data_IF_520749233739
#
_entry.id   IF_520749233739
#
_cell.length_a   1.000
_cell.length_b   1.000
_cell.length_c   1.000
_cell.angle_alpha   90.00
_cell.angle_beta   90.00
_cell.angle_gamma   90.00
#
_symmetry.space_group_name_H-M   'P 1'
#
loop_
_entity.id
_entity.type
_entity.pdbx_description
1 polymer ?
#
# COMPACT_ATOMS: atom_id res chain seq x y z
N UNK A 1 -43.22 50.95 6.94
CA UNK A 1 -42.12 50.71 7.30
C UNK A 1 -41.96 48.62 6.90
N UNK A 2 -43.17 48.15 6.58
CA UNK A 2 -42.91 46.98 6.47
C UNK A 2 -41.93 46.59 4.85
N UNK A 3 -41.94 47.76 4.03
CA UNK A 3 -41.45 47.44 2.63
C UNK A 3 -40.14 47.96 2.71
N UNK A 4 -39.77 48.30 3.95
CA UNK A 4 -37.89 48.43 4.01
C UNK A 4 -37.31 46.96 4.70
N UNK A 5 -37.95 46.35 5.68
CA UNK A 5 -37.92 45.03 6.39
C UNK A 5 -38.09 44.04 4.88
N UNK A 6 -38.58 44.08 4.05
CA UNK A 6 -38.88 43.01 3.18
C UNK A 6 -37.43 43.24 2.11
N UNK A 7 -37.31 44.55 2.08
CA UNK A 7 -36.05 44.37 1.08
C UNK A 7 -34.61 44.21 1.66
N UNK A 8 -34.86 44.63 3.13
CA UNK A 8 -33.30 44.33 3.50
C UNK A 8 -33.33 42.49 3.28
N UNK A 9 -34.18 42.14 3.87
CA UNK A 9 -34.35 40.21 3.72
C UNK A 9 -34.23 39.59 2.54
N UNK A 10 -34.26 40.33 1.47
CA UNK A 10 -34.47 39.96 0.51
C UNK A 10 -33.13 40.29 -0.39
N UNK A 11 -32.22 41.42 0.14
CA UNK A 11 -31.00 41.51 -0.29
C UNK A 11 -29.97 40.72 0.83
N UNK A 12 -30.25 40.36 2.11
CA UNK A 12 -29.57 39.58 3.08
C UNK A 12 -29.48 37.72 2.47
N UNK A 13 -31.03 37.31 1.65
CA UNK A 13 -31.14 36.12 0.72
C UNK A 13 -30.30 35.83 -0.38
N UNK A 14 -30.39 37.02 -1.25
CA UNK A 14 -29.35 36.99 -2.45
C UNK A 14 -27.88 37.21 -1.91
N UNK A 15 -27.39 37.32 -0.84
CA UNK A 15 -25.74 37.33 -0.52
C UNK A 15 -26.07 36.66 0.04
N UNK A 16 -26.84 35.76 0.76
CA UNK A 16 -26.57 34.19 1.19
C UNK A 16 -26.22 33.24 -0.05
N UNK A 17 -27.37 33.11 -1.15
CA UNK A 17 -27.50 32.85 -2.08
C UNK A 17 -26.12 32.73 -2.98
N UNK A 18 -25.47 33.90 -3.22
CA UNK A 18 -24.60 34.12 -3.75
C UNK A 18 -22.97 33.91 -3.59
N UNK A 19 -23.38 33.44 -1.94
CA UNK A 19 -21.69 33.18 -1.33
C UNK A 19 -22.05 31.71 -1.10
N UNK A 20 -22.90 30.91 -0.87
CA UNK A 20 -23.24 29.65 -1.23
C UNK A 20 -23.15 29.05 -2.64
N UNK A 21 -23.29 29.84 -3.74
CA UNK A 21 -23.18 29.54 -5.06
C UNK A 21 -21.79 29.68 -5.23
N UNK A 22 -21.02 30.91 -4.94
CA UNK A 22 -19.63 31.27 -4.67
C UNK A 22 -18.63 29.99 -4.45
N UNK A 23 -19.38 29.58 -2.86
CA UNK A 23 -18.90 28.19 -2.24
C UNK A 23 -19.01 26.71 -3.02
N UNK A 24 -19.94 26.98 -3.70
CA UNK A 24 -20.36 25.59 -4.74
C UNK A 24 -19.35 25.39 -6.00
N UNK A 25 -19.41 26.78 -6.78
CA UNK A 25 -18.15 26.73 -7.33
C UNK A 25 -17.30 26.14 -7.27
N UNK A 26 -16.38 27.03 -5.96
CA UNK A 26 -14.87 26.70 -5.33
C UNK A 26 -14.83 25.33 -5.28
N UNK A 27 -15.74 24.52 -4.15
CA UNK A 27 -16.08 23.29 -4.20
C UNK A 27 -16.38 21.88 -5.79
N UNK A 28 -17.15 22.76 -6.43
CA UNK A 28 -17.21 21.99 -8.01
C UNK A 28 -15.78 21.88 -8.80
N UNK A 29 -15.01 22.78 -8.30
CA UNK A 29 -13.82 22.94 -9.30
C UNK A 29 -14.18 23.71 -10.56
N UNK A 30 -13.12 23.94 -10.95
CA UNK A 30 -12.93 23.90 -12.56
C UNK A 30 -12.07 22.88 -12.82
N UNK A 31 -12.94 21.77 -13.94
CA UNK A 31 -12.14 20.43 -14.56
C UNK A 31 -10.84 21.16 -14.33
N UNK A 32 -9.63 20.54 -13.14
CA UNK A 32 -8.31 20.82 -13.39
C UNK A 32 -8.19 19.23 -13.95
N UNK A 33 -7.74 19.30 -15.19
CA UNK A 33 -7.18 17.86 -15.79
C UNK A 33 -6.38 17.62 -14.49
N UNK A 34 -6.63 16.38 -14.05
CA UNK A 34 -5.57 15.08 -13.35
C UNK A 34 -4.45 15.50 -14.25
N UNK A 35 -4.28 16.17 -14.64
CA UNK A 35 -2.91 15.75 -15.57
C UNK A 35 -1.53 15.09 -14.58
N UNK A 36 -0.86 14.75 -14.51
CA UNK A 36 0.37 14.03 -14.00
C UNK A 36 1.49 15.20 -13.98
N UNK A 37 1.81 15.90 -13.35
CA UNK A 37 2.92 16.99 -13.97
C UNK A 37 3.84 15.82 -13.09
N UNK A 38 5.00 16.84 -13.09
CA UNK A 38 6.49 16.13 -12.81
C UNK A 38 7.22 17.46 -12.55
N UNK A 39 8.36 16.84 -11.01
CA UNK A 39 9.11 17.91 -10.65
C UNK A 39 10.41 18.17 -11.33
N UNK A 40 10.89 19.05 -11.51
CA UNK A 40 12.19 18.97 -12.09
C UNK A 40 13.25 19.56 -11.32
N UNK A 41 13.02 19.25 -9.93
CA UNK A 41 14.37 19.33 -9.08
C UNK A 41 13.33 18.69 -7.82
N UNK A 42 14.47 17.78 -6.64
CA UNK A 42 14.05 17.52 -5.46
C UNK A 42 13.74 18.62 -4.99
N UNK A 43 13.79 19.93 -4.80
CA UNK A 43 14.03 21.15 -4.18
C UNK A 43 12.38 21.11 -4.57
N UNK A 44 11.77 21.08 -5.72
CA UNK A 44 10.76 21.32 -6.02
C UNK A 44 9.74 20.16 -4.99
N UNK A 45 10.19 18.99 -5.18
CA UNK A 45 9.56 18.21 -4.91
C UNK A 45 9.32 18.52 -3.23
N UNK A 46 10.19 18.66 -2.60
CA UNK A 46 10.04 18.62 -0.70
C UNK A 46 9.86 19.74 -1.03
N UNK A 47 9.65 20.90 -1.75
CA UNK A 47 8.55 21.99 -1.63
C UNK A 47 7.50 22.05 -1.82
N UNK A 48 7.13 21.43 -2.43
CA UNK A 48 5.69 20.60 -3.05
C UNK A 48 4.85 19.79 -1.65
N UNK A 49 5.90 19.06 -1.33
CA UNK A 49 5.01 18.26 -0.25
C UNK A 49 5.11 19.11 1.24
N UNK A 50 6.08 19.68 1.59
CA UNK A 50 5.90 20.51 2.81
C UNK A 50 4.65 21.65 2.58
N UNK A 51 5.03 22.24 1.71
CA UNK A 51 3.83 23.64 1.62
C UNK A 51 2.52 23.09 1.43
N UNK A 52 1.94 21.85 0.55
CA UNK A 52 0.81 21.14 1.13
C UNK A 52 0.42 20.38 2.01
N UNK A 53 1.19 19.94 3.13
CA UNK A 53 1.22 19.61 4.68
C UNK A 53 0.99 20.78 5.53
N UNK A 54 1.52 22.03 5.11
CA UNK A 54 1.25 23.36 5.84
C UNK A 54 0.13 23.61 6.13
N UNK A 55 -0.39 23.39 4.84
CA UNK A 55 -2.20 23.90 3.92
C UNK A 55 -2.73 23.08 4.33
N UNK A 56 -2.93 22.48 4.74
CA UNK A 56 -3.96 21.32 5.00
C UNK A 56 -3.81 20.78 6.70
N UNK A 57 -2.85 20.79 7.46
CA UNK A 57 -2.76 20.80 8.75
C UNK A 57 -3.35 22.28 9.00
N UNK A 58 -3.13 23.26 8.45
CA UNK A 58 -3.95 24.69 8.62
C UNK A 58 -5.67 24.43 8.41
N UNK A 59 -6.00 23.57 7.26
CA UNK A 59 -7.52 23.33 7.15
C UNK A 59 -8.14 22.32 7.81
N UNK A 60 -7.54 21.40 8.43
CA UNK A 60 -8.20 20.10 8.88
C UNK A 60 -8.10 20.52 10.81
N UNK A 61 -7.61 21.68 11.09
CA UNK A 61 -7.39 22.15 12.40
C UNK A 61 -5.73 20.85 13.12
N UNK A 62 -5.33 20.34 12.45
CA UNK A 62 -4.06 19.30 13.10
C UNK A 62 -3.18 20.19 13.46
N UNK A 63 -3.63 21.30 14.34
CA UNK A 63 -2.08 21.41 15.09
C UNK A 63 -1.90 20.44 15.80
N UNK A 64 -0.11 20.42 15.68
CA UNK A 64 0.34 19.34 15.66
C UNK A 64 -0.55 18.20 17.38
N UNK A 65 -0.37 16.88 17.48
CA UNK A 65 -0.18 15.81 18.15
C UNK A 65 0.50 16.60 19.42
N UNK A 66 -0.24 17.25 20.31
CA UNK A 66 0.07 17.39 21.48
C UNK A 66 -1.09 16.51 22.52
N UNK A 67 -1.38 15.31 22.40
CA UNK A 67 -2.28 14.76 23.04
C UNK A 67 -2.93 15.31 24.70
N UNK A 68 -3.94 16.37 24.24
CA UNK A 68 -4.14 17.03 26.01
C UNK A 68 -4.71 15.55 26.28
N UNK A 69 -5.03 15.13 27.17
CA UNK A 69 -5.97 13.93 27.96
C UNK A 69 -6.94 14.38 27.67
N UNK A 70 -7.91 14.12 27.48
CA UNK A 70 -9.02 14.24 27.06
C UNK A 70 -9.66 12.42 27.02
N UNK A 71 -10.99 12.89 27.49
CA UNK A 71 -11.76 11.35 28.23
C UNK A 71 -11.49 10.40 27.08
N UNK A 72 -10.94 9.09 27.84
CA UNK A 72 -10.49 7.36 27.62
C UNK A 72 -12.22 7.54 26.50
N UNK A 73 -13.52 7.99 26.63
CA UNK A 73 -14.74 7.65 26.33
C UNK A 73 -14.99 7.93 24.81
N UNK A 74 -14.38 8.71 23.59
CA UNK A 74 -14.87 8.76 22.92
C UNK A 74 -14.12 7.46 21.72
N UNK A 75 -12.86 7.08 22.10
CA UNK A 75 -12.10 5.84 21.63
C UNK A 75 -12.59 4.46 22.11
N UNK A 76 -13.66 4.20 22.91
CA UNK A 76 -13.97 3.16 23.82
C UNK A 76 -15.19 2.76 22.87
N UNK A 77 -16.25 3.37 22.35
CA UNK A 77 -17.49 2.93 21.52
C UNK A 77 -16.93 2.41 20.06
N UNK A 78 -15.98 3.53 19.36
CA UNK A 78 -15.62 2.96 17.97
C UNK A 78 -14.66 1.51 18.35
N UNK A 79 -13.76 1.75 19.16
CA UNK A 79 -13.39 -0.03 19.49
C UNK A 79 -14.18 -1.11 19.50
N UNK A 80 -15.54 -0.99 20.47
CA UNK A 80 -16.55 -1.73 20.76
C UNK A 80 -17.13 -2.54 19.75
N UNK A 81 -17.22 -1.32 18.72
CA UNK A 81 -18.50 -1.47 17.08
C UNK A 81 -17.77 -2.73 16.78
N UNK A 82 -16.24 -2.37 16.53
CA UNK A 82 -15.13 -3.11 15.84
C UNK A 82 -14.83 -4.60 16.13
N UNK A 83 -15.02 -4.71 17.61
CA UNK A 83 -14.78 -6.47 17.52
C UNK A 83 -15.90 -6.71 17.65
N UNK A 84 -16.90 -6.82 17.48
CA UNK A 84 -18.41 -7.77 17.10
C UNK A 84 -18.26 -8.29 16.00
N UNK A 85 -17.60 -7.78 14.64
CA UNK A 85 -17.33 -8.59 13.71
C UNK A 85 -16.54 -9.66 14.02
N UNK A 86 -17.44 -11.00 13.47
CA UNK A 86 -16.77 -12.26 13.85
C UNK A 86 -16.78 -12.04 11.75
N UNK A 87 -14.81 -12.62 12.00
CA UNK A 87 -14.65 -12.39 10.38
C UNK A 87 -14.99 -13.38 9.62
N UNK A 88 -15.93 -13.61 8.85
CA UNK A 88 -16.45 -14.53 8.28
C UNK A 88 -15.86 -14.25 7.35
N UNK A 89 -14.67 -15.72 6.64
CA UNK A 89 -14.24 -15.64 5.26
C UNK A 89 -14.78 -14.72 4.60
N UNK A 90 -13.87 -13.87 4.00
CA UNK A 90 -13.97 -12.52 2.82
C UNK A 90 -13.60 -13.37 1.78
N UNK A 91 -14.62 -13.86 0.58
CA UNK A 91 -14.32 -14.22 -0.46
C UNK A 91 -14.49 -12.97 -1.44
N UNK A 92 -13.54 -12.72 -2.05
CA UNK A 92 -13.68 -11.77 -3.13
C UNK A 92 -14.97 -12.46 -4.19
N UNK A 93 -16.05 -11.49 -4.65
CA UNK A 93 -16.59 -11.95 -5.93
C UNK A 93 -15.71 -11.58 -6.78
N UNK A 94 -15.71 -12.25 -7.68
CA UNK A 94 -14.69 -12.30 -9.12
C UNK A 94 -14.62 -11.07 -9.84
N UNK A 95 -13.85 -10.17 -9.52
CA UNK A 95 -13.28 -9.17 -10.84
C UNK A 95 -13.19 -9.67 -12.33
N UNK A 96 -14.03 -8.72 -13.18
CA UNK A 96 -13.99 -10.11 -14.55
C UNK A 96 -12.55 -10.49 -14.87
N UNK A 97 -12.46 -11.80 -14.51
CA UNK A 97 -11.09 -12.19 -15.17
C UNK A 97 -11.15 -11.99 -16.44
N UNK A 98 -10.02 -10.68 -16.42
CA UNK A 98 -9.08 -11.04 -17.50
C UNK A 98 -8.35 -12.18 -18.72
N UNK A 99 -8.40 -12.68 -19.43
CA UNK A 99 -7.64 -13.55 -20.13
C UNK A 99 -6.32 -12.95 -20.09
N UNK A 100 -5.13 -13.99 -19.61
CA UNK A 100 -4.19 -13.38 -20.06
C UNK A 100 -3.38 -12.76 -19.17
N UNK A 101 -3.93 -12.76 -17.70
CA UNK A 101 -3.71 -11.90 -16.41
C UNK A 101 -3.56 -12.37 -15.70
N UNK A 102 -3.23 -12.56 -14.41
CA UNK A 102 -2.83 -13.72 -13.16
C UNK A 102 -3.11 -12.72 -12.09
N UNK A 103 -3.05 -13.52 -10.39
CA UNK A 103 -3.06 -12.74 -9.67
C UNK A 103 -2.43 -13.29 -8.55
N UNK A 104 -1.23 -12.81 -7.67
CA UNK A 104 -0.68 -13.82 -6.70
C UNK A 104 -1.94 -14.28 -5.45
N UNK A 105 -1.67 -15.63 -5.58
CA UNK A 105 -2.35 -16.53 -4.76
C UNK A 105 -1.62 -16.81 -3.73
N UNK A 106 -2.12 -17.85 -1.95
CA UNK A 106 -1.32 -18.13 -1.39
C UNK A 106 -0.75 -19.54 -2.03
N UNK A 107 -2.14 -20.62 -2.92
CA UNK A 107 -1.76 -21.77 -3.46
C UNK A 107 -1.96 -21.41 -4.76
N UNK A 108 -0.88 -22.31 -5.85
CA UNK A 108 -1.02 -22.33 -6.87
C UNK A 108 -0.76 -23.79 -7.40
N UNK A 109 -1.42 -23.83 -8.48
CA UNK A 109 -1.14 -25.15 -9.44
C UNK A 109 -0.69 -25.09 -10.71
N UNK A 110 0.56 -26.04 -10.79
CA UNK A 110 0.22 -26.63 -12.71
C UNK A 110 -0.14 -27.71 -13.36
N UNK A 111 -0.82 -28.22 -12.58
CA UNK A 111 -1.30 -29.37 -12.79
C UNK A 111 -0.91 -30.40 -12.09
N UNK A 112 0.59 -30.52 -12.31
CA UNK A 112 1.80 -31.65 -11.21
C UNK A 112 1.84 -31.25 -10.10
N UNK A 113 1.74 -30.32 -9.58
CA UNK A 113 2.74 -29.96 -8.45
C UNK A 113 1.49 -28.85 -8.11
N UNK A 114 1.68 -29.07 -6.67
CA UNK A 114 0.45 -27.63 -6.07
C UNK A 114 1.53 -26.73 -5.06
N UNK A 115 1.61 -25.46 -5.08
CA UNK A 115 2.22 -25.03 -4.48
C UNK A 115 1.88 -24.13 -3.46
N UNK A 116 2.20 -23.74 -2.08
CA UNK A 116 1.17 -23.31 -0.98
C UNK A 116 1.83 -22.31 0.26
N UNK A 117 1.24 -21.56 0.42
CA UNK A 117 2.16 -20.77 1.52
C UNK A 117 1.70 -21.22 2.67
N UNK A 118 2.56 -21.96 3.66
CA UNK A 118 2.04 -22.08 5.47
C UNK A 118 2.60 -21.19 6.03
N UNK A 119 2.03 -21.13 6.91
CA UNK A 119 2.51 -19.66 8.22
C UNK A 119 1.73 -18.68 7.80
N UNK A 120 2.20 -17.60 8.33
CA UNK A 120 2.89 -16.34 7.99
C UNK A 120 1.07 -15.72 8.10
N UNK A 121 0.41 -15.90 9.15
CA UNK A 121 -0.43 -14.67 9.59
C UNK A 121 0.07 -14.20 10.69
N UNK A 122 0.90 -14.46 11.36
CA UNK A 122 1.13 -13.66 12.66
C UNK A 122 2.36 -12.96 12.40
N UNK A 123 2.38 -12.13 12.39
CA UNK A 123 3.46 -10.98 11.51
C UNK A 123 5.00 -11.04 13.28
N UNK A 124 4.86 -11.81 13.81
CA UNK A 124 5.52 -12.00 15.19
C UNK A 124 6.39 -13.24 15.01
N UNK A 125 6.08 -14.55 14.68
CA UNK A 125 6.24 -15.60 15.15
C UNK A 125 7.24 -16.47 13.72
N UNK A 126 7.50 -15.95 13.24
CA UNK A 126 8.85 -16.32 12.22
C UNK A 126 9.02 -17.68 11.87
N UNK A 127 8.34 -18.42 10.91
CA UNK A 127 8.33 -19.91 10.59
C UNK A 127 6.93 -20.27 9.51
N UNK A 128 7.29 -19.06 8.34
CA UNK A 128 6.59 -19.21 7.25
C UNK A 128 7.27 -20.12 6.40
N UNK A 129 7.06 -21.16 5.29
CA UNK A 129 7.31 -22.32 4.68
C UNK A 129 6.27 -22.13 3.33
N UNK A 130 6.98 -22.16 2.26
CA UNK A 130 6.17 -22.02 0.94
C UNK A 130 6.69 -23.77 0.43
N UNK A 131 6.09 -24.76 0.80
CA UNK A 131 5.24 -25.97 0.49
C UNK A 131 5.20 -26.72 -1.02
N UNK A 132 5.76 -27.36 -1.65
CA UNK A 132 5.88 -27.79 -3.00
C UNK A 132 5.37 -28.80 -3.28
N UNK A 133 4.56 -29.55 -3.07
CA UNK A 133 3.35 -31.14 -3.65
C UNK A 133 3.58 -31.51 -4.86
N UNK A 134 3.85 -32.87 -5.29
CA UNK A 134 3.66 -33.85 -6.30
C UNK A 134 2.59 -33.87 -6.08
N UNK A 135 1.51 -33.47 -7.19
CA UNK A 135 -0.24 -33.91 -6.93
C UNK A 135 -0.18 -35.25 -8.35
N UNK A 136 -0.40 -34.98 -8.99
CA UNK A 136 -0.16 -36.16 -10.51
C UNK A 136 1.70 -36.42 -11.05
N UNK A 137 1.84 -37.54 -10.79
CA UNK A 137 0.08 -38.82 -10.75
C UNK A 137 -0.39 -39.02 -9.30
N UNK A 138 -1.37 -39.86 -8.92
CA UNK A 138 -1.35 -39.11 -7.17
C UNK A 138 -0.58 -40.28 -6.83
N UNK A 139 -0.41 -41.63 -7.00
CA UNK A 139 0.89 -42.59 -6.74
C UNK A 139 1.75 -42.08 -6.01
N UNK A 140 2.47 -40.86 -6.81
CA UNK A 140 3.74 -40.47 -6.22
C UNK A 140 3.62 -39.46 -5.21
N UNK A 141 2.32 -38.86 -4.94
CA UNK A 141 2.16 -37.76 -4.17
C UNK A 141 2.81 -37.72 -2.74
N UNK A 142 3.78 -36.52 -2.90
CA UNK A 142 4.71 -36.55 -1.85
C UNK A 142 5.10 -35.13 -1.75
N UNK A 143 5.67 -34.33 -0.71
CA UNK A 143 6.29 -33.20 -0.78
C UNK A 143 7.31 -33.69 -1.49
N UNK A 144 7.59 -32.22 -2.11
CA UNK A 144 9.34 -32.63 -2.82
C UNK A 144 9.75 -31.35 -2.73
N UNK A 145 9.51 -30.42 -2.28
CA UNK A 145 10.52 -29.30 -1.53
C UNK A 145 9.60 -28.21 -0.59
N UNK A 146 10.63 -27.75 0.23
CA UNK A 146 10.11 -26.58 1.59
C UNK A 146 11.74 -25.15 0.96
N UNK A 147 10.65 -24.20 0.89
CA UNK A 147 11.37 -22.92 1.01
C UNK A 147 11.12 -22.38 2.53
N UNK A 148 11.62 -22.36 3.41
CA UNK A 148 11.79 -21.54 4.79
C UNK A 148 12.00 -20.41 5.16
N UNK A 149 11.43 -19.27 5.47
CA UNK A 149 11.63 -18.07 5.93
C UNK A 149 11.45 -17.88 7.27
N UNK A 150 12.08 -17.09 8.27
CA UNK A 150 12.62 -17.94 9.47
C UNK A 150 12.96 -16.39 10.45
N UNK A 151 13.10 -15.18 9.98
CA UNK A 151 12.80 -14.02 10.62
C UNK A 151 12.05 -12.70 9.98
N UNK A 152 11.05 -12.00 10.09
CA UNK A 152 10.77 -11.40 10.39
C UNK A 152 9.94 -10.74 8.84
N UNK A 153 9.56 -11.50 7.84
CA UNK A 153 9.63 -11.28 6.87
C UNK A 153 8.46 -12.67 6.53
N UNK A 154 7.43 -12.62 5.32
CA UNK A 154 6.09 -12.58 5.52
C UNK A 154 5.55 -13.12 4.60
N UNK A 155 5.69 -14.69 3.85
CA UNK A 155 4.92 -14.58 2.56
C UNK A 155 3.55 -14.02 2.08
N UNK A 156 3.48 -13.01 1.12
CA UNK A 156 2.27 -12.74 0.87
C UNK A 156 1.35 -13.40 0.08
N UNK A 157 1.98 -14.25 -0.76
CA UNK A 157 1.58 -14.62 -2.46
C UNK A 157 2.58 -15.02 -3.34
N UNK A 158 1.94 -15.86 -4.16
CA UNK A 158 3.23 -16.34 -5.30
C UNK A 158 2.42 -16.26 -6.98
N UNK A 159 3.31 -16.37 -7.54
CA UNK A 159 3.48 -17.13 -9.18
C UNK A 159 3.43 -18.20 -9.46
N UNK A 160 3.38 -18.92 -10.32
CA UNK A 160 4.01 -20.14 -11.18
C UNK A 160 4.03 -19.63 -12.66
N UNK A 161 5.23 -19.86 -13.24
CA UNK A 161 5.01 -19.73 -15.05
C UNK A 161 5.96 -20.52 -15.24
N UNK A 162 5.70 -21.47 -16.19
CA UNK A 162 6.54 -22.46 -16.55
C UNK A 162 7.37 -23.10 -15.64
N UNK A 163 8.93 -22.46 -15.45
CA UNK A 163 10.07 -22.75 -14.96
C UNK A 163 10.72 -21.36 -13.73
N UNK A 164 9.49 -21.07 -13.04
CA UNK A 164 9.78 -19.87 -12.69
C UNK A 164 9.21 -19.72 -11.93
N UNK A 165 9.07 -19.37 -10.45
CA UNK A 165 8.30 -19.39 -9.02
C UNK A 165 8.44 -18.18 -8.52
N UNK A 166 7.91 -17.27 -8.93
CA UNK A 166 7.62 -15.52 -8.09
C UNK A 166 7.05 -15.46 -6.46
N UNK A 167 7.90 -15.47 -5.13
CA UNK A 167 7.16 -14.86 -4.19
C UNK A 167 7.39 -13.60 -3.44
N UNK A 168 5.91 -13.31 -3.24
CA UNK A 168 6.02 -11.95 -2.67
C UNK A 168 6.28 -11.78 -1.60
N UNK A 169 6.92 -10.96 -0.76
CA UNK A 169 6.96 -10.91 0.84
C UNK A 169 7.31 -9.75 1.31
N UNK A 170 6.61 -9.29 2.33
CA UNK A 170 6.71 -8.68 3.18
C UNK A 170 7.94 -8.87 4.42
N UNK A 171 8.64 -7.28 4.75
CA UNK A 171 9.40 -7.39 6.25
C UNK A 171 8.88 -6.51 6.56
N UNK A 172 9.05 -7.02 8.03
CA UNK A 172 9.16 -6.12 9.31
C UNK A 172 9.72 -5.29 10.07
N UNK A 173 9.82 -3.90 10.35
CA UNK A 173 11.04 -3.55 11.00
C UNK A 173 10.60 -3.29 12.76
N UNK A 174 10.87 -3.51 13.63
CA UNK A 174 10.51 -3.24 15.17
C UNK A 174 11.12 -1.42 14.67
N UNK A 175 10.08 -0.78 14.91
CA UNK A 175 10.53 0.52 15.13
C UNK A 175 10.03 0.95 16.43
N UNK A 176 10.95 1.18 17.77
CA UNK A 176 10.68 1.87 18.93
C UNK A 176 10.19 2.96 18.95
N UNK A 177 8.80 3.01 18.56
CA UNK A 177 7.86 4.80 18.95
C UNK A 177 7.90 4.29 20.26
N UNK A 178 8.68 5.36 20.31
CA UNK A 178 8.52 5.58 22.54
C UNK A 178 7.27 5.99 22.93
N UNK A 179 6.64 5.22 23.90
CA UNK A 179 5.45 4.66 24.67
C UNK A 179 5.26 3.35 24.49
N UNK A 180 5.86 2.22 25.30
CA UNK A 180 5.65 1.21 25.71
C UNK A 180 4.86 -0.32 25.08
N UNK A 181 4.88 0.00 23.58
CA UNK A 181 4.64 -1.06 22.41
C UNK A 181 5.22 -1.00 21.29
N UNK A 182 6.19 -2.43 21.35
CA UNK A 182 7.08 -2.95 19.88
C UNK A 182 5.75 -2.99 18.97
N UNK A 183 5.90 -1.76 17.83
CA UNK A 183 4.65 -1.89 16.97
C UNK A 183 5.55 -2.61 15.52
N UNK A 184 5.27 -3.89 15.27
CA UNK A 184 5.97 -4.39 13.73
C UNK A 184 5.67 -3.16 12.89
N UNK A 185 6.10 -2.49 12.02
CA UNK A 185 5.90 -1.86 10.94
C UNK A 185 5.91 -2.55 9.52
N UNK A 186 5.29 -3.38 8.73
CA UNK A 186 6.23 -3.37 7.03
C UNK A 186 6.80 -2.38 6.40
N UNK A 187 7.72 -2.27 6.09
CA UNK A 187 8.73 -1.55 5.75
C UNK A 187 8.89 -2.12 4.09
N UNK A 188 9.33 -3.10 3.43
CA UNK A 188 9.55 -3.17 2.51
C UNK A 188 8.43 -4.32 1.65
N UNK A 189 8.69 -4.47 0.47
CA UNK A 189 7.86 -5.53 -0.17
C UNK A 189 9.61 -6.24 -1.12
N UNK A 190 9.45 -7.81 -1.30
CA UNK A 190 10.63 -8.03 -1.20
C UNK A 190 9.99 -9.52 -2.17
N UNK A 191 10.55 -9.44 -3.48
CA UNK A 191 10.44 -10.33 -4.69
C UNK A 191 11.23 -11.71 -4.71
N UNK A 192 11.20 -12.64 -4.08
CA UNK A 192 12.19 -13.91 -4.31
C UNK A 192 11.89 -15.03 -6.05
N UNK A 193 12.87 -14.78 -6.64
CA UNK A 193 12.31 -15.52 -7.74
C UNK A 193 12.96 -16.61 -8.04
N UNK A 194 12.35 -17.97 -8.14
CA UNK A 194 13.56 -19.49 -8.17
C UNK A 194 13.09 -19.66 -9.23
N UNK A 195 14.18 -20.27 -9.73
CA UNK A 195 14.61 -21.25 -11.12
C UNK A 195 13.79 -22.52 -10.56
N UNK A 196 12.88 -22.97 -10.83
CA UNK A 196 12.56 -24.80 -10.99
C UNK A 196 13.53 -25.85 -11.70
N UNK A 197 14.50 -25.64 -11.86
CA UNK A 197 14.97 -26.73 -13.39
C UNK A 197 15.02 -28.10 -12.59
N UNK A 198 15.25 -27.94 -11.16
CA UNK A 198 15.26 -29.23 -10.55
C UNK A 198 14.09 -28.74 -9.13
N UNK A 199 13.10 -29.58 -9.20
CA UNK A 199 11.64 -28.75 -8.35
C UNK A 199 12.18 -29.50 -6.82
N UNK A 200 13.22 -30.82 -6.64
CA UNK A 200 13.73 -30.64 -5.58
C UNK A 200 14.68 -29.53 -4.56
N UNK A 201 15.04 -28.63 -5.54
CA UNK A 201 15.79 -27.93 -5.05
C UNK A 201 15.72 -26.53 -5.63
N UNK A 202 14.89 -25.98 -5.21
CA UNK A 202 14.20 -24.57 -6.39
C UNK A 202 15.22 -24.38 -5.97
N UNK A 203 15.90 -22.99 -7.00
CA UNK A 203 17.18 -22.11 -7.04
C UNK A 203 16.63 -20.56 -6.69
N UNK A 204 17.18 -20.19 -5.97
CA UNK A 204 17.19 -18.43 -5.93
C UNK A 204 17.93 -17.77 -7.15
N UNK A 205 17.46 -17.33 -7.99
CA UNK A 205 17.74 -16.74 -8.67
C UNK A 205 17.84 -14.89 -9.15
N UNK A 206 17.18 -14.56 -8.26
CA UNK A 206 16.83 -13.01 -8.13
C UNK A 206 16.00 -12.28 -7.10
N UNK A 207 16.90 -11.89 -6.43
CA UNK A 207 15.62 -11.09 -5.06
C UNK A 207 15.84 -9.53 -5.61
N UNK A 208 14.38 -9.11 -5.51
CA UNK A 208 14.14 -7.79 -5.51
C UNK A 208 13.44 -7.07 -3.76
N UNK A 209 13.71 -6.15 -3.97
CA UNK A 209 13.17 -5.23 -3.07
C UNK A 209 12.81 -3.81 -3.29
N UNK A 210 11.57 -3.35 -2.88
CA UNK A 210 11.36 -1.92 -2.83
C UNK A 210 10.21 -1.60 -1.26
N UNK A 211 10.65 -0.42 -1.47
CA UNK A 211 10.26 0.35 -0.24
C UNK A 211 8.70 0.45 -0.57
N UNK A 212 8.31 0.47 0.60
CA UNK A 212 6.32 0.18 0.77
C UNK A 212 5.74 -0.36 1.24
N UNK A 213 4.73 -0.87 1.38
CA UNK A 213 3.68 -1.67 1.49
C UNK A 213 3.21 -2.13 0.46
N UNK A 214 3.26 -3.60 0.43
CA UNK A 214 2.39 -4.50 -0.90
C UNK A 214 0.71 -3.63 -1.38
N UNK A 215 0.55 -3.58 -2.47
CA UNK A 215 -0.64 -3.30 -2.89
C UNK A 215 -1.50 -3.61 -3.84
N UNK A 216 -0.83 -4.37 -4.90
CA UNK A 216 -1.33 -5.14 -5.74
C UNK A 216 -0.35 -5.38 -6.80
N UNK A 217 -0.09 -6.87 -7.23
CA UNK A 217 0.46 -7.69 -8.21
C UNK A 217 -0.18 -7.98 -9.53
N UNK A 218 0.23 -8.41 -10.47
CA UNK A 218 -0.59 -8.79 -12.04
C UNK A 218 0.68 -9.05 -12.76
N UNK A 219 0.54 -10.75 -12.83
CA UNK A 219 1.17 -11.08 -14.13
C UNK A 219 0.36 -11.04 -14.72
N UNK A 220 1.45 -11.08 -16.20
CA UNK A 220 0.59 -10.64 -17.73
C UNK A 220 1.58 -11.34 -18.75
N UNK A 221 1.41 -12.46 -19.09
CA UNK A 221 2.29 -13.31 -19.91
C UNK A 221 3.63 -13.77 -19.01
N UNK A 222 5.07 -13.09 -19.46
CA UNK A 222 6.31 -13.36 -18.59
C UNK A 222 6.72 -12.11 -17.61
N UNK A 223 5.51 -11.07 -17.42
CA UNK A 223 5.51 -10.05 -17.16
C UNK A 223 4.95 -10.10 -15.77
N UNK A 224 5.76 -9.55 -14.42
CA UNK A 224 4.94 -9.17 -13.43
C UNK A 224 5.11 -7.45 -13.14
N UNK A 225 4.33 -7.32 -12.91
CA UNK A 225 3.81 -5.95 -12.51
C UNK A 225 3.91 -5.94 -11.10
N UNK A 226 3.80 -4.89 -10.45
CA UNK A 226 4.00 -4.74 -8.57
C UNK A 226 3.80 -3.31 -8.65
N UNK A 227 2.63 -2.88 -7.69
CA UNK A 227 2.56 -2.12 -7.36
C UNK A 227 2.57 -1.93 -5.19
N UNK A 228 3.51 -0.89 -5.05
CA UNK A 228 3.68 -0.52 -3.80
C UNK A 228 3.49 0.88 -3.27
N UNK A 229 3.11 0.88 -2.09
CA UNK A 229 2.83 2.06 -1.66
C UNK A 229 3.37 2.79 -0.40
N UNK A 230 4.08 3.81 0.01
CA UNK A 230 5.05 4.37 1.28
C UNK A 230 4.62 5.48 1.79
N UNK A 231 4.51 5.79 3.20
CA UNK A 231 4.45 7.18 3.10
C UNK A 231 5.58 8.50 2.88
N UNK A 232 5.20 9.30 2.60
CA UNK A 232 6.48 10.23 2.67
C UNK A 232 7.10 10.46 4.03
N UNK A 233 8.60 10.23 4.38
CA UNK A 233 8.97 10.17 5.25
C UNK A 233 9.54 11.34 5.24
N UNK A 234 10.54 12.04 6.30
CA UNK A 234 10.89 13.21 6.72
C UNK A 234 11.90 12.20 7.69
N UNK A 235 13.46 12.09 7.25
CA UNK A 235 15.09 12.51 8.55
C UNK A 235 15.48 13.68 8.35
N UNK A 236 16.17 14.47 9.04
CA UNK A 236 16.90 15.16 9.06
C UNK A 236 16.51 16.86 7.70
N UNK A 237 14.89 16.67 8.10
CA UNK A 237 14.71 17.99 7.04
C UNK A 237 14.26 17.61 5.76
N UNK A 238 15.01 16.10 5.52
CA UNK A 238 14.75 14.99 3.78
C UNK A 238 14.01 14.06 4.10
N UNK A 239 13.33 14.05 2.36
CA UNK A 239 12.62 13.55 2.31
C UNK A 239 13.47 12.10 1.64
N UNK A 240 12.89 11.15 1.93
CA UNK A 240 13.93 9.26 1.25
C UNK A 240 13.01 9.32 0.27
N UNK A 241 13.39 9.27 -0.90
CA UNK A 241 12.96 8.88 -2.02
C UNK A 241 12.85 7.36 -2.38
N UNK A 242 11.90 6.28 -3.02
CA UNK A 242 11.74 5.03 -3.15
C UNK A 242 12.97 4.56 -3.39
N UNK A 243 13.08 3.74 -3.44
CA UNK A 243 14.28 3.11 -3.81
C UNK A 243 13.71 1.49 -4.64
N UNK A 244 14.63 0.71 -5.71
CA UNK A 244 14.18 -0.63 -5.99
C UNK A 244 16.07 -0.96 -5.90
N UNK A 245 15.93 -2.51 -4.70
CA UNK A 245 17.14 -3.02 -5.41
C UNK A 245 16.90 -3.95 -5.34
N UNK A 246 17.76 -4.42 -6.55
CA UNK A 246 17.88 -6.21 -6.87
C UNK A 246 19.70 -6.62 -6.97
N UNK A 247 19.01 -7.95 -6.43
CA UNK A 247 20.39 -8.51 -6.03
C UNK A 247 21.32 -7.83 -5.09
N UNK A 248 21.10 -6.71 -4.32
CA UNK A 248 21.65 -6.19 -3.58
C UNK A 248 22.25 -4.63 -4.09
N UNK A 249 22.11 -4.62 -5.23
CA UNK A 249 22.45 -3.37 -6.33
C UNK A 249 21.05 -2.39 -5.93
N UNK A 250 21.07 -1.07 -5.31
CA UNK A 250 19.99 -0.07 -5.02
C UNK A 250 20.29 0.74 -6.41
N UNK A 251 18.93 1.23 -7.12
CA UNK A 251 18.42 2.02 -8.07
C UNK A 251 17.53 3.44 -7.24
N UNK A 252 18.09 4.40 -7.05
CA UNK A 252 17.89 5.57 -6.92
C UNK A 252 16.58 6.12 -7.76
N UNK A 253 15.18 6.38 -7.44
CA UNK A 253 14.42 7.11 -8.29
C UNK A 253 14.69 8.54 -8.87
N UNK A 254 15.17 9.19 -9.73
CA UNK A 254 15.20 10.87 -10.00
C UNK A 254 14.33 11.24 -9.28
N UNK A 255 13.76 12.82 -8.47
CA UNK A 255 12.99 12.99 -8.53
C UNK A 255 12.17 13.96 -9.61
N UNK A 256 12.82 14.20 -10.99
CA UNK A 256 11.79 14.23 -11.83
C UNK A 256 11.38 12.98 -12.57
N UNK A 257 11.64 11.92 -12.53
CA UNK A 257 10.36 10.50 -12.51
C UNK A 257 8.99 10.45 -11.64
N UNK A 258 9.13 10.73 -10.89
CA UNK A 258 8.11 11.30 -9.61
C UNK A 258 7.00 12.31 -10.35
N UNK A 259 5.87 11.70 -10.41
CA UNK A 259 4.39 12.28 -11.05
C UNK A 259 3.40 12.71 -9.77
N UNK A 260 3.35 13.73 -10.11
CA UNK A 260 2.06 14.18 -8.98
C UNK A 260 1.05 14.90 -9.67
N UNK A 261 -0.12 14.88 -8.60
CA UNK A 261 -1.04 16.19 -8.96
C UNK A 261 -1.64 17.46 -8.69
N UNK A 262 -2.31 18.42 -8.94
CA UNK A 262 -1.74 19.51 -8.16
C UNK A 262 -3.14 19.79 -6.93
N UNK A 263 -4.00 18.31 -6.99
CA UNK A 263 -4.84 18.43 -5.68
C UNK A 263 -4.19 18.49 -4.22
N UNK A 264 -4.50 19.28 -3.60
CA UNK A 264 -3.61 19.65 -2.09
C UNK A 264 -4.34 18.35 -1.45
N UNK A 265 -3.61 17.64 -0.54
CA UNK A 265 -3.97 16.59 0.30
C UNK A 265 -3.46 16.45 2.24
N UNK A 266 -3.95 16.61 2.90
CA UNK A 266 -3.30 16.09 3.85
C UNK A 266 -2.08 15.23 4.49
N UNK A 267 -2.36 13.93 3.54
CA UNK A 267 -0.90 13.03 3.32
C UNK A 267 -0.85 12.73 2.19
N UNK A 268 0.75 12.42 1.65
CA UNK A 268 1.43 12.08 0.58
C UNK A 268 1.86 10.91 0.92
N UNK A 269 1.84 10.06 -0.16
CA UNK A 269 2.28 8.73 -0.44
C UNK A 269 3.26 8.62 -1.30
N UNK A 270 4.33 8.26 -2.11
CA UNK A 270 5.21 7.37 -3.33
C UNK A 270 4.19 6.19 -3.19
N UNK A 271 3.94 6.13 -4.49
CA UNK A 271 3.10 4.82 -5.12
C UNK A 271 4.17 4.40 -6.43
N UNK A 272 4.86 3.38 -6.59
CA UNK A 272 5.97 2.68 -6.99
C UNK A 272 5.36 1.26 -8.28
#
# INVERSE_FOLDING_TARGET
MFGKRILVIAIVTILVLASTYMLYYKFLGENESYELKRFNSYNELKNFVKNNVELSSKWFGVYGIQIPTAPRAVFGDIAATMATAEASPQYSRTNVQVSGVDEPDIVKTDGSYIYYIKGGQDYVSGNSELVIVRVYPPEDMQVVSKIVWTENVVPIGLFVNKNRLVVFLTSYILRNVGVGFPGYYPITCEIEVYELADIRAPKLVRNITLEGYYLNARMIEEYVYLVTTSPIYYIDDEIILPSITVNGESLYIDPKEVYYTNAPDVSYTFTT
#
